data_IF_479091167051
#
_entry.id   IF_479091167051
#
_cell.length_a   1.000
_cell.length_b   1.000
_cell.length_c   1.000
_cell.angle_alpha   90.00
_cell.angle_beta   90.00
_cell.angle_gamma   90.00
#
_symmetry.space_group_name_H-M   'P 1'
#
loop_
_entity.id
_entity.type
_entity.pdbx_description
1 polymer ?
#
# COMPACT_ATOMS: atom_id res chain seq x y z
N UNK A 1 20.66 -16.31 -10.31
CA UNK A 1 19.83 -17.06 -10.60
C UNK A 1 18.52 -16.34 -11.40
N UNK A 2 18.29 -16.27 -12.55
CA UNK A 2 16.95 -15.57 -13.72
C UNK A 2 15.66 -16.62 -13.18
N UNK A 3 15.12 -15.29 -12.97
CA UNK A 3 13.33 -16.07 -12.31
C UNK A 3 12.82 -16.09 -13.48
N UNK A 4 12.17 -17.51 -13.29
CA UNK A 4 11.26 -18.31 -14.38
C UNK A 4 10.08 -16.78 -14.85
N UNK A 5 9.90 -16.87 -16.70
CA UNK A 5 9.23 -15.98 -16.81
C UNK A 5 7.80 -15.58 -16.32
N UNK A 6 7.15 -16.89 -16.19
CA UNK A 6 6.03 -17.23 -15.52
C UNK A 6 5.76 -16.74 -14.12
N UNK A 7 7.02 -16.66 -13.28
CA UNK A 7 7.04 -16.04 -11.97
C UNK A 7 6.67 -14.53 -11.87
N UNK A 8 7.53 -14.13 -12.99
CA UNK A 8 7.80 -12.64 -13.44
C UNK A 8 5.90 -12.16 -13.58
N UNK A 9 5.22 -12.80 -14.75
CA UNK A 9 4.05 -12.62 -15.01
C UNK A 9 2.95 -12.97 -14.15
N UNK A 10 3.27 -13.95 -13.15
CA UNK A 10 2.13 -13.75 -11.98
C UNK A 10 2.39 -12.71 -11.07
N UNK A 11 3.69 -12.29 -10.49
CA UNK A 11 4.51 -11.45 -9.64
C UNK A 11 3.66 -9.65 -10.64
N UNK A 12 3.04 -9.31 -11.67
CA UNK A 12 2.76 -8.70 -12.25
C UNK A 12 1.01 -8.61 -12.20
N UNK A 13 0.57 -9.90 -12.35
CA UNK A 13 -0.55 -10.01 -11.71
C UNK A 13 -1.16 -9.69 -10.63
N UNK A 14 -0.46 -10.06 -9.49
CA UNK A 14 -1.03 -9.86 -8.22
C UNK A 14 -0.49 -8.04 -8.20
N UNK A 15 0.52 -8.10 -8.52
CA UNK A 15 0.70 -6.13 -8.05
C UNK A 15 -0.71 -5.85 -8.75
N UNK A 16 -1.03 -6.22 -10.16
CA UNK A 16 -2.10 -5.18 -10.49
C UNK A 16 -3.46 -5.23 -9.70
N UNK A 17 -3.36 -6.69 -9.33
CA UNK A 17 -4.80 -6.71 -8.60
C UNK A 17 -4.60 -6.16 -6.94
N UNK A 18 -3.71 -6.01 -6.41
CA UNK A 18 -3.30 -5.68 -5.20
C UNK A 18 -3.59 -3.92 -5.67
N UNK A 19 -3.24 -2.99 -5.96
CA UNK A 19 -3.35 -1.69 -6.79
C UNK A 19 -4.96 -1.54 -7.27
N UNK A 20 -5.55 -2.82 -7.62
CA UNK A 20 -6.93 -2.46 -8.12
C UNK A 20 -7.79 -2.16 -6.68
N UNK A 21 -7.34 -3.27 -6.05
CA UNK A 21 -8.28 -3.52 -4.51
C UNK A 21 -8.23 -2.14 -3.99
N UNK A 22 -6.78 -1.71 -3.97
CA UNK A 22 -6.64 -0.60 -3.16
C UNK A 22 -7.37 1.22 -3.58
N UNK A 23 -7.39 1.51 -4.86
CA UNK A 23 -8.14 1.91 -5.67
C UNK A 23 -9.78 1.69 -5.06
N UNK A 24 -10.03 0.68 -5.11
CA UNK A 24 -11.16 0.71 -5.21
C UNK A 24 -11.79 0.68 -3.40
N UNK A 25 -10.91 0.16 -2.55
CA UNK A 25 -11.02 1.10 -0.94
C UNK A 25 -11.12 2.06 -1.29
N UNK A 26 -10.21 3.22 -1.78
CA UNK A 26 -10.32 4.72 -1.69
C UNK A 26 -11.47 5.29 -2.46
N UNK A 27 -12.12 4.58 -3.90
CA UNK A 27 -13.15 5.16 -4.30
C UNK A 27 -14.46 4.82 -3.09
N UNK A 28 -14.43 3.68 -2.96
CA UNK A 28 -16.09 3.38 -2.34
C UNK A 28 -16.42 3.88 -0.82
N UNK A 29 -15.44 4.62 -0.09
CA UNK A 29 -15.12 5.28 1.77
C UNK A 29 -14.74 6.41 1.36
N UNK A 30 -16.20 7.35 1.67
CA UNK A 30 -15.71 9.03 1.94
C UNK A 30 -14.40 9.37 2.15
N UNK A 31 -13.64 10.25 2.17
CA UNK A 31 -12.65 10.26 3.36
C UNK A 31 -11.26 9.45 3.63
N UNK A 32 -11.79 8.38 2.67
CA UNK A 32 -10.07 7.30 2.64
C UNK A 32 -9.47 7.86 1.70
N UNK A 33 -8.24 7.71 2.31
CA UNK A 33 -6.80 8.07 1.46
C UNK A 33 -5.48 6.95 1.44
N UNK A 34 -5.59 6.03 0.53
CA UNK A 34 -4.42 4.94 0.17
C UNK A 34 -3.45 5.64 0.19
N UNK A 35 -2.46 4.99 0.97
CA UNK A 35 -0.63 5.23 0.86
C UNK A 35 -0.01 3.83 0.43
N UNK A 36 0.72 4.40 -0.60
CA UNK A 36 1.33 3.13 -1.42
C UNK A 36 2.91 3.51 -0.94
N UNK A 37 3.51 2.34 -0.15
CA UNK A 37 4.48 2.14 0.33
C UNK A 37 5.39 1.26 -0.38
N UNK A 38 6.74 1.29 -0.92
CA UNK A 38 7.54 0.76 -1.84
C UNK A 38 8.51 -0.20 -0.76
N UNK A 39 8.58 -1.28 -1.26
CA UNK A 39 9.30 -2.45 -0.66
C UNK A 39 9.11 -2.53 0.74
N UNK A 40 7.73 -2.63 1.13
CA UNK A 40 7.46 -3.14 2.30
C UNK A 40 6.84 -4.62 2.22
N UNK A 41 6.87 -5.31 3.19
CA UNK A 41 6.49 -6.40 3.44
C UNK A 41 5.55 -7.27 3.92
N UNK A 42 4.88 -8.17 4.35
CA UNK A 42 3.41 -8.45 5.37
C UNK A 42 3.47 -7.61 6.46
N UNK A 43 4.71 -7.42 7.15
CA UNK A 43 5.11 -6.60 8.68
C UNK A 43 5.21 -5.24 8.16
N UNK A 44 3.91 -4.12 7.57
CA UNK A 44 3.98 -2.97 6.95
C UNK A 44 4.68 -1.80 7.64
N UNK A 45 4.30 -2.09 9.40
CA UNK A 45 4.98 -0.76 10.53
C UNK A 45 6.49 -1.12 10.54
N UNK A 46 7.23 -2.68 10.35
CA UNK A 46 8.80 -2.73 10.99
C UNK A 46 9.13 -2.61 9.46
N UNK A 47 9.00 -3.00 8.67
CA UNK A 47 9.67 -2.52 7.10
C UNK A 47 9.50 -1.27 6.54
N UNK A 48 8.49 -0.54 6.66
CA UNK A 48 8.34 0.74 6.76
C UNK A 48 8.30 1.90 7.57
N UNK A 49 8.80 1.83 9.23
CA UNK A 49 7.98 2.51 10.07
C UNK A 49 8.12 4.05 10.03
N UNK A 50 9.39 4.20 9.63
CA UNK A 50 8.72 5.77 9.42
C UNK A 50 7.81 6.61 8.38
N UNK A 51 7.68 5.97 7.62
CA UNK A 51 6.58 6.29 6.44
C UNK A 51 5.35 5.82 7.57
N UNK A 52 4.93 4.87 7.96
CA UNK A 52 3.81 4.64 8.71
C UNK A 52 3.68 6.09 9.72
N UNK A 53 4.68 5.99 10.29
CA UNK A 53 4.80 6.86 11.40
C UNK A 53 4.27 8.30 10.98
N UNK A 54 5.06 8.74 9.95
CA UNK A 54 4.82 9.87 9.08
C UNK A 54 3.36 10.31 8.78
N UNK A 55 2.58 9.40 8.09
CA UNK A 55 1.11 9.24 7.60
C UNK A 55 0.44 8.99 8.51
N UNK A 56 0.14 8.46 9.61
CA UNK A 56 -0.21 8.55 10.69
C UNK A 56 -0.03 9.83 11.28
N UNK A 57 0.63 10.60 11.55
CA UNK A 57 0.14 11.38 12.53
C UNK A 57 -0.40 12.64 11.42
N UNK A 58 0.16 12.44 10.01
CA UNK A 58 -0.70 13.84 9.12
C UNK A 58 -2.17 13.16 8.84
N UNK A 59 -2.33 12.28 9.04
CA UNK A 59 -3.78 12.04 9.39
C UNK A 59 -4.15 12.16 10.78
N UNK A 60 -3.74 12.33 11.76
CA UNK A 60 -4.49 13.00 13.05
C UNK A 60 -4.58 14.30 12.71
N UNK A 61 -3.76 14.81 12.42
CA UNK A 61 -3.57 16.19 12.57
C UNK A 61 -4.93 16.89 11.82
N UNK A 62 -4.96 16.26 10.62
CA UNK A 62 -6.52 16.56 9.68
C UNK A 62 -7.84 16.31 10.60
N UNK A 63 -7.99 15.58 11.80
CA UNK A 63 -8.99 14.97 12.36
C UNK A 63 -9.91 16.39 12.91
N UNK A 64 -10.82 16.63 12.68
CA UNK A 64 -12.08 17.53 13.97
C UNK A 64 -11.94 17.57 15.18
N UNK A 65 -11.16 18.61 15.28
CA UNK A 65 -11.07 18.88 16.99
C UNK A 65 -12.79 18.88 17.71
#
# INVERSE_FOLDING_TARGET
MASDPRQLAQWQTWEAQDAAQADAVERSIKGARVVRLPNADHFVHQSNEADVLREIRAFIARLPI
#
